data_IF_640407684553
#
_entry.id   IF_640407684553
#
_cell.length_a   1.000
_cell.length_b   1.000
_cell.length_c   1.000
_cell.angle_alpha   90.00
_cell.angle_beta   90.00
_cell.angle_gamma   90.00
#
_symmetry.space_group_name_H-M   'P 1'
#
loop_
_entity.id
_entity.type
_entity.pdbx_description
1 polymer ?
#
# COMPACT_ATOMS: atom_id res chain seq x y z
N UNK A 1 -12.24 -3.19 31.97
CA UNK A 1 -12.80 -1.88 32.12
C UNK A 1 -12.84 -1.21 31.19
N UNK A 2 -13.84 -0.92 30.43
CA UNK A 2 -13.97 -0.45 29.14
C UNK A 2 -14.85 1.05 29.89
N UNK A 3 -14.19 2.11 29.02
CA UNK A 3 -14.59 3.24 29.32
C UNK A 3 -15.71 3.40 28.17
N UNK A 4 -17.19 4.31 28.55
CA UNK A 4 -18.33 4.34 27.94
C UNK A 4 -18.17 6.20 27.05
N UNK A 5 -18.27 6.24 25.85
CA UNK A 5 -18.60 7.23 25.00
C UNK A 5 -19.59 7.06 24.81
N UNK A 6 -20.33 8.18 24.95
CA UNK A 6 -21.39 8.91 24.97
C UNK A 6 -22.65 8.39 23.40
N UNK A 7 -23.97 7.94 23.29
CA UNK A 7 -24.79 8.25 22.40
C UNK A 7 -25.50 9.11 21.97
N UNK A 8 -25.65 9.66 21.20
CA UNK A 8 -26.93 10.93 20.71
C UNK A 8 -27.64 10.03 19.80
N UNK A 9 -28.84 9.55 20.11
CA UNK A 9 -29.77 9.28 19.46
C UNK A 9 -30.83 9.71 18.77
N UNK A 10 -31.05 10.01 17.37
CA UNK A 10 -32.52 10.25 16.86
C UNK A 10 -33.10 8.92 16.23
N UNK A 11 -33.90 8.31 16.76
CA UNK A 11 -35.40 7.55 15.93
C UNK A 11 -36.30 8.53 15.36
N UNK A 12 -36.82 8.44 14.21
CA UNK A 12 -37.97 8.66 14.31
C UNK A 12 -38.57 7.82 12.50
N UNK A 13 -38.80 6.67 12.42
CA UNK A 13 -39.86 6.09 11.44
C UNK A 13 -41.51 6.42 10.97
N UNK A 14 -42.22 5.59 10.44
CA UNK A 14 -41.75 4.81 9.01
C UNK A 14 -42.73 5.30 7.91
N UNK A 15 -43.34 4.13 7.13
CA UNK A 15 -42.85 3.06 6.37
C UNK A 15 -43.44 3.27 5.00
N UNK A 16 -42.29 2.24 4.18
CA UNK A 16 -42.92 1.51 3.18
C UNK A 16 -42.01 0.45 2.36
N UNK A 17 -42.20 -0.54 2.58
CA UNK A 17 -41.58 -2.16 2.07
C UNK A 17 -41.07 -2.31 0.35
N UNK A 18 -39.72 -2.68 0.56
CA UNK A 18 -39.79 -3.68 0.10
C UNK A 18 -37.86 -4.44 -0.08
N UNK A 19 -37.65 -5.52 -0.11
CA UNK A 19 -36.42 -6.31 0.72
C UNK A 19 -35.17 -6.25 -0.56
N UNK A 20 -34.53 -5.80 -0.64
CA UNK A 20 -33.09 -6.63 -1.18
C UNK A 20 -32.01 -6.65 -0.56
N UNK A 21 -31.83 -8.06 0.12
CA UNK A 21 -30.53 -8.18 1.30
C UNK A 21 -29.61 -8.25 0.35
N UNK A 22 -28.33 -7.02 0.99
CA UNK A 22 -26.83 -7.07 0.49
C UNK A 22 -26.42 -6.67 1.85
N UNK A 23 -26.09 -8.12 2.07
CA UNK A 23 -25.16 -7.97 3.60
C UNK A 23 -24.14 -7.19 3.52
N UNK A 24 -23.40 -6.48 4.06
CA UNK A 24 -22.56 -5.65 4.09
C UNK A 24 -21.65 -6.62 5.30
N UNK A 25 -20.51 -6.69 5.30
CA UNK A 25 -19.81 -7.76 6.35
C UNK A 25 -19.36 -6.52 7.63
N UNK A 26 -20.24 -6.50 8.38
CA UNK A 26 -19.78 -5.43 9.66
C UNK A 26 -18.58 -6.18 10.47
N UNK A 27 -18.19 -4.97 10.91
CA UNK A 27 -16.40 -5.50 11.45
C UNK A 27 -16.56 -6.41 12.55
N UNK A 28 -16.24 -7.60 12.95
CA UNK A 28 -15.94 -8.20 13.63
C UNK A 28 -15.38 -8.07 15.27
N UNK A 29 -15.93 -7.79 16.04
CA UNK A 29 -15.78 -8.04 17.54
C UNK A 29 -15.57 -8.94 17.88
N UNK A 30 -14.00 -9.27 18.25
CA UNK A 30 -13.40 -10.54 18.80
C UNK A 30 -13.47 -10.39 20.04
N UNK A 31 -14.21 -10.96 20.86
CA UNK A 31 -14.66 -10.95 22.31
C UNK A 31 -13.99 -12.69 22.53
N UNK A 32 -12.74 -12.40 23.25
CA UNK A 32 -12.15 -13.58 23.26
C UNK A 32 -12.90 -14.27 24.86
N UNK A 33 -13.56 -15.38 24.52
CA UNK A 33 -13.72 -15.89 25.69
C UNK A 33 -12.77 -16.55 26.41
N UNK A 34 -12.14 -16.56 27.32
CA UNK A 34 -11.25 -16.71 28.53
C UNK A 34 -11.91 -18.36 29.19
N UNK A 35 -12.31 -19.09 28.43
CA UNK A 35 -12.72 -20.59 28.91
C UNK A 35 -11.40 -21.21 29.36
N UNK A 36 -11.02 -21.12 30.78
CA UNK A 36 -10.75 -22.41 31.94
C UNK A 36 -10.69 -23.77 31.38
N UNK A 37 -9.82 -23.95 30.75
CA UNK A 37 -10.20 -26.23 30.30
C UNK A 37 -9.26 -26.00 31.85
N UNK A 38 -10.23 -27.02 32.48
CA UNK A 38 -9.79 -27.86 34.23
C UNK A 38 -9.39 -29.04 33.58
N UNK A 39 -8.45 -29.56 33.07
CA UNK A 39 -7.53 -31.04 32.74
C UNK A 39 -7.57 -31.39 34.23
N UNK A 40 -8.92 -32.56 34.20
CA UNK A 40 -8.82 -33.57 35.03
C UNK A 40 -7.76 -34.51 34.61
N UNK A 41 -6.43 -35.17 35.24
CA UNK A 41 -5.12 -35.50 35.40
C UNK A 41 -5.78 -37.05 35.18
N UNK A 42 -5.83 -37.73 34.22
CA UNK A 42 -6.65 -39.13 33.92
C UNK A 42 -5.08 -40.10 33.34
N UNK A 43 -4.39 -40.51 33.64
CA UNK A 43 -3.41 -41.46 32.93
C UNK A 43 -3.54 -41.76 31.65
N UNK A 44 -3.15 -41.70 30.57
CA UNK A 44 -2.45 -42.71 29.85
C UNK A 44 -1.81 -41.82 28.49
N UNK A 45 -0.39 -41.99 28.30
CA UNK A 45 0.42 -41.28 27.50
C UNK A 45 0.00 -41.06 26.02
N UNK A 46 -0.65 -39.47 25.73
CA UNK A 46 -0.90 -38.80 24.48
C UNK A 46 0.27 -38.12 24.00
N UNK A 47 1.61 -38.30 23.54
CA UNK A 47 2.13 -36.90 23.00
C UNK A 47 1.29 -36.25 22.20
N UNK A 48 0.64 -35.02 22.91
CA UNK A 48 0.18 -33.85 22.30
C UNK A 48 1.37 -32.82 21.51
N UNK A 49 1.24 -33.49 20.26
CA UNK A 49 1.94 -32.30 19.60
C UNK A 49 0.90 -30.97 19.33
N UNK A 50 1.91 -29.81 20.37
CA UNK A 50 1.56 -28.56 20.28
C UNK A 50 1.79 -28.00 18.42
N UNK A 51 0.97 -28.15 17.78
CA UNK A 51 1.49 -27.30 16.10
C UNK A 51 1.06 -26.03 16.76
N UNK A 52 2.24 -24.97 17.11
CA UNK A 52 2.71 -23.94 17.27
C UNK A 52 2.03 -22.78 15.69
N UNK A 53 1.22 -22.45 16.11
CA UNK A 53 1.13 -21.73 14.56
C UNK A 53 1.40 -20.42 14.72
N UNK A 54 2.99 -19.90 14.01
CA UNK A 54 3.04 -19.12 14.21
C UNK A 54 2.71 -17.69 13.08
N UNK A 55 1.98 -16.96 14.23
CA UNK A 55 0.87 -16.21 13.08
C UNK A 55 2.59 -15.13 12.83
N UNK A 56 2.86 -15.49 11.60
CA UNK A 56 3.48 -14.49 11.18
C UNK A 56 2.72 -13.00 11.01
N UNK A 57 3.56 -11.48 11.40
CA UNK A 57 3.07 -10.50 11.31
C UNK A 57 3.28 -10.28 9.51
N UNK A 58 2.20 -10.62 8.66
CA UNK A 58 2.06 -10.36 7.71
C UNK A 58 2.62 -8.92 7.40
N UNK A 59 3.72 -8.58 6.76
CA UNK A 59 4.46 -6.99 6.36
C UNK A 59 3.24 -6.90 5.37
N UNK A 60 3.16 -5.23 5.39
CA UNK A 60 2.54 -4.72 4.20
C UNK A 60 2.87 -5.03 3.16
N UNK A 61 2.09 -5.85 2.36
CA UNK A 61 2.44 -6.08 0.73
C UNK A 61 2.21 -4.75 -0.22
N UNK A 62 1.92 -5.45 -1.57
CA UNK A 62 1.37 -4.31 -2.60
C UNK A 62 0.79 -3.64 -2.08
N UNK A 63 0.23 -2.14 -2.54
CA UNK A 63 -0.86 -1.33 -1.92
C UNK A 63 -0.52 -0.09 -2.96
N UNK A 64 -1.75 0.47 -2.81
CA UNK A 64 -2.21 1.73 -3.31
C UNK A 64 -1.80 2.81 -2.17
N UNK A 65 -1.47 3.35 -1.09
CA UNK A 65 -1.44 4.03 -0.37
C UNK A 65 -0.71 4.86 -0.85
N UNK A 66 -0.80 6.84 -0.29
CA UNK A 66 0.07 7.38 -0.69
C UNK A 66 -0.40 8.54 -0.19
N UNK A 67 0.11 9.88 -0.43
CA UNK A 67 -0.56 11.04 -0.22
C UNK A 67 -2.13 11.46 -0.39
N UNK A 68 -2.61 12.23 0.49
CA UNK A 68 -4.05 12.54 0.24
C UNK A 68 -4.28 13.33 -1.36
N UNK A 69 -3.91 13.96 -1.32
CA UNK A 69 -3.33 14.88 -3.03
C UNK A 69 -3.32 13.58 -4.10
N UNK A 70 -2.77 12.58 -3.38
CA UNK A 70 -2.78 12.13 -5.16
C UNK A 70 -4.34 11.14 -5.51
N UNK A 71 -5.75 11.49 -4.68
CA UNK A 71 -6.89 11.46 -5.06
C UNK A 71 -7.36 12.70 -6.03
N UNK A 72 -6.69 13.50 -5.85
CA UNK A 72 -7.04 15.15 -6.12
C UNK A 72 -6.18 15.00 -7.86
N UNK A 73 -4.87 14.70 -7.65
CA UNK A 73 -4.39 14.53 -8.93
C UNK A 73 -5.25 13.54 -10.00
N UNK A 74 -5.41 12.56 -9.36
CA UNK A 74 -6.19 11.12 -10.17
C UNK A 74 -7.19 11.72 -10.96
N UNK A 75 -8.18 12.16 -10.14
CA UNK A 75 -9.30 13.54 -10.30
C UNK A 75 -8.74 14.59 -12.00
N UNK A 76 -8.27 14.88 -11.53
CA UNK A 76 -7.65 15.65 -12.55
C UNK A 76 -6.70 15.69 -13.32
N UNK A 77 -6.34 13.98 -13.75
CA UNK A 77 -6.33 13.40 -14.95
C UNK A 77 -4.76 12.80 -14.88
N UNK A 78 -4.39 12.63 -13.61
CA UNK A 78 -2.86 12.30 -13.29
C UNK A 78 -3.25 10.67 -13.29
N UNK A 79 -2.06 9.72 -13.76
CA UNK A 79 -2.23 8.79 -13.90
C UNK A 79 -0.78 8.39 -13.21
N UNK A 80 -0.84 6.88 -12.79
CA UNK A 80 0.60 6.12 -12.67
C UNK A 80 1.15 5.85 -13.93
N UNK A 81 0.65 5.47 -14.88
CA UNK A 81 0.53 5.14 -16.67
C UNK A 81 1.43 6.43 -16.93
N UNK A 82 1.58 7.57 -16.18
CA UNK A 82 2.28 8.29 -16.87
C UNK A 82 3.73 8.41 -16.95
N UNK A 83 4.51 7.65 -15.64
CA UNK A 83 5.28 7.15 -15.14
C UNK A 83 5.94 6.05 -16.48
N UNK A 84 5.41 5.51 -16.98
CA UNK A 84 5.52 4.10 -18.26
C UNK A 84 6.71 4.67 -18.76
N UNK A 85 6.74 5.96 -19.28
CA UNK A 85 7.85 6.47 -20.69
C UNK A 85 9.20 6.37 -20.00
N UNK A 86 8.98 7.23 -18.85
CA UNK A 86 10.52 6.82 -17.71
C UNK A 86 11.01 5.89 -17.61
N UNK A 87 9.83 5.00 -17.05
CA UNK A 87 10.76 3.79 -16.95
C UNK A 87 10.90 3.07 -17.78
N UNK A 88 10.45 3.00 -19.05
CA UNK A 88 10.92 2.42 -20.33
C UNK A 88 12.58 2.81 -20.83
N UNK A 89 12.98 3.62 -20.02
CA UNK A 89 14.45 4.65 -20.45
C UNK A 89 15.11 3.89 -19.41
N UNK A 90 14.95 3.32 -18.33
CA UNK A 90 15.56 3.24 -17.32
C UNK A 90 16.39 1.83 -17.57
N UNK A 91 18.32 2.27 -17.59
CA UNK A 91 19.12 1.42 -18.01
C UNK A 91 19.21 0.16 -16.92
N UNK A 92 18.99 -1.25 -17.62
CA UNK A 92 18.43 -2.35 -16.75
C UNK A 92 20.03 -2.86 -15.96
N UNK A 93 21.06 -2.34 -16.01
CA UNK A 93 22.18 -2.62 -15.55
C UNK A 93 22.50 -1.83 -14.33
N UNK A 94 21.67 -0.27 -14.12
CA UNK A 94 22.04 0.65 -13.39
C UNK A 94 21.39 0.32 -12.07
N UNK A 95 22.45 0.34 -11.07
CA UNK A 95 22.09 -0.19 -9.48
C UNK A 95 21.39 1.29 -8.88
N UNK A 96 20.60 0.95 -8.06
CA UNK A 96 19.88 2.07 -7.02
C UNK A 96 20.18 1.41 -5.50
N UNK A 97 20.05 2.60 -4.98
CA UNK A 97 20.55 2.86 -3.43
C UNK A 97 19.05 2.56 -2.60
N UNK A 98 19.10 2.74 -1.65
CA UNK A 98 17.91 3.08 -0.61
C UNK A 98 17.93 4.62 -0.82
N UNK A 99 16.88 5.17 -1.04
CA UNK A 99 16.65 6.33 -0.80
C UNK A 99 17.14 7.19 -2.18
N UNK A 100 17.13 6.50 -3.23
CA UNK A 100 17.01 7.11 -4.52
C UNK A 100 16.30 7.17 -5.05
N UNK A 101 15.69 8.73 -5.78
CA UNK A 101 14.90 8.85 -6.76
C UNK A 101 15.22 7.81 -8.19
N UNK A 102 14.07 7.48 -8.45
CA UNK A 102 14.17 6.41 -9.54
C UNK A 102 13.51 7.84 -11.03
N UNK A 103 12.38 8.24 -10.69
CA UNK A 103 11.71 8.56 -12.03
C UNK A 103 10.67 10.19 -11.41
N UNK A 104 10.83 10.94 -11.94
CA UNK A 104 9.72 12.32 -11.63
C UNK A 104 9.05 12.69 -12.53
N UNK A 105 7.54 12.77 -12.59
CA UNK A 105 6.81 14.03 -13.83
C UNK A 105 6.30 14.63 -13.15
N UNK A 106 5.77 15.50 -13.75
CA UNK A 106 4.79 16.84 -13.21
C UNK A 106 3.12 16.20 -13.33
N UNK A 107 2.31 16.42 -12.24
CA UNK A 107 0.83 16.67 -12.98
C UNK A 107 0.43 17.79 -12.80
N UNK A 108 -0.60 18.17 -14.36
CA UNK A 108 -0.97 19.66 -13.26
C UNK A 108 -2.37 19.00 -13.15
N UNK A 109 -2.79 19.81 -12.28
CA UNK A 109 -4.16 19.38 -10.96
C UNK A 109 -5.11 20.38 -10.83
N UNK A 110 -6.22 20.47 -10.63
CA UNK A 110 -7.09 21.70 -10.63
C UNK A 110 -7.22 21.96 -9.30
N UNK A 111 -7.95 22.80 -8.85
CA UNK A 111 -8.32 23.08 -7.82
C UNK A 111 -9.21 24.39 -7.52
N UNK A 112 -10.35 24.88 -7.04
CA UNK A 112 -10.81 26.11 -6.66
C UNK A 112 -10.06 27.57 -6.47
N UNK A 113 -8.57 27.29 -6.74
CA UNK A 113 -7.95 28.65 -6.68
C UNK A 113 -7.16 29.00 -8.52
N UNK A 114 -7.63 27.72 -9.02
CA UNK A 114 -7.54 27.60 -10.36
C UNK A 114 -5.92 26.29 -10.24
N UNK A 115 -5.49 26.28 -11.30
CA UNK A 115 -4.43 25.15 -12.10
C UNK A 115 -3.07 25.30 -10.96
N UNK A 116 -2.41 23.84 -10.41
CA UNK A 116 -1.77 23.75 -9.82
C UNK A 116 -0.89 22.74 -10.43
N UNK A 117 0.68 22.53 -9.94
CA UNK A 117 1.61 21.35 -10.55
C UNK A 117 1.66 20.92 -9.26
N UNK A 118 1.95 19.90 -9.77
CA UNK A 118 2.16 18.72 -8.14
C UNK A 118 3.57 17.53 -8.71
N UNK A 119 4.36 17.33 -8.17
CA UNK A 119 5.40 16.09 -8.63
C UNK A 119 4.92 14.52 -8.14
N UNK A 120 4.80 14.03 -9.43
CA UNK A 120 4.72 12.30 -8.88
C UNK A 120 6.11 11.94 -8.87
N UNK A 121 6.73 11.27 -8.20
CA UNK A 121 8.07 10.36 -8.39
C UNK A 121 7.71 8.85 -7.63
N UNK A 122 8.56 8.27 -8.08
CA UNK A 122 9.14 7.07 -8.07
C UNK A 122 10.50 6.59 -7.21
N UNK A 123 10.26 6.15 -6.06
CA UNK A 123 11.55 6.37 -5.56
C UNK A 123 11.75 5.06 -4.41
N UNK A 124 13.42 4.66 -4.13
CA UNK A 124 13.12 4.14 -3.64
C UNK A 124 12.98 3.87 -2.02
N UNK A 125 12.54 3.04 -1.07
CA UNK A 125 12.64 3.19 0.68
C UNK A 125 13.16 1.35 0.85
N UNK A 126 13.39 1.61 2.38
CA UNK A 126 13.29 0.32 3.38
C UNK A 126 14.30 -0.98 2.53
N UNK A 127 14.94 -0.63 2.11
CA UNK A 127 15.97 -1.50 1.22
C UNK A 127 17.26 -1.63 1.97
N UNK A 128 17.95 -3.15 2.30
CA UNK A 128 19.16 -3.70 2.47
C UNK A 128 20.01 -3.55 1.14
N UNK A 129 19.79 -3.34 0.62
CA UNK A 129 21.54 -3.53 -0.55
C UNK A 129 20.34 -2.67 -1.89
N UNK A 130 20.95 -2.95 -3.17
CA UNK A 130 20.90 -2.65 -4.25
C UNK A 130 19.72 -3.30 -5.34
N UNK A 131 18.92 -2.38 -6.03
CA UNK A 131 17.91 -2.97 -7.06
C UNK A 131 18.73 -2.61 -8.43
N UNK A 132 18.49 -3.25 -9.89
CA UNK A 132 18.72 -2.94 -11.07
C UNK A 132 17.68 -2.02 -11.14
N UNK A 133 17.98 -1.33 -12.39
CA UNK A 133 16.64 -0.94 -13.23
C UNK A 133 15.63 -2.04 -14.11
N UNK A 134 16.37 -3.20 -14.54
CA UNK A 134 15.48 -4.04 -14.73
C UNK A 134 14.25 -5.25 -13.82
N UNK A 135 14.66 -4.80 -12.37
CA UNK A 135 13.58 -5.27 -11.03
C UNK A 135 13.07 -3.67 -10.98
N UNK A 136 13.23 -2.96 -10.99
CA UNK A 136 12.35 -1.41 -11.12
C UNK A 136 11.36 -1.61 -12.14
N UNK A 137 11.77 -1.67 -13.10
CA UNK A 137 10.54 -1.92 -14.17
C UNK A 137 9.50 -2.96 -13.96
N UNK A 138 10.14 -4.27 -14.01
CA UNK A 138 9.16 -5.27 -13.38
C UNK A 138 8.20 -5.20 -12.44
N UNK A 139 8.96 -4.46 -11.06
CA UNK A 139 8.12 -4.38 -10.12
C UNK A 139 7.06 -3.37 -10.05
N UNK A 140 7.27 -2.22 -10.89
CA UNK A 140 6.75 -0.97 -11.43
C UNK A 140 5.26 -1.60 -12.29
N UNK A 141 5.50 -2.35 -12.87
CA UNK A 141 4.07 -3.38 -13.80
C UNK A 141 2.87 -4.16 -12.97
N UNK A 142 3.96 -4.71 -11.82
CA UNK A 142 3.31 -5.71 -10.75
C UNK A 142 2.12 -4.34 -10.21
N UNK A 143 2.81 -3.33 -9.92
CA UNK A 143 2.19 -2.14 -9.10
C UNK A 143 0.93 -1.52 -10.32
N UNK A 144 1.17 -1.61 -11.82
CA UNK A 144 -0.06 -1.37 -12.23
C UNK A 144 -0.94 -2.12 -12.27
N UNK A 145 -0.32 -3.46 -12.35
CA UNK A 145 -1.15 -4.87 -12.68
C UNK A 145 -1.91 -4.89 -11.67
N UNK A 146 -1.49 -4.75 -10.16
CA UNK A 146 -2.63 -4.74 -8.96
C UNK A 146 -3.72 -3.66 -8.85
N UNK A 147 -3.60 -2.56 -10.09
CA UNK A 147 -4.91 -2.11 -10.00
C UNK A 147 -4.39 -0.31 -9.49
N UNK A 148 -3.30 0.09 -9.36
CA UNK A 148 -3.12 1.20 -8.93
C UNK A 148 -3.38 2.00 -9.44
N UNK A 149 -4.12 3.38 -8.91
CA UNK A 149 -4.42 4.23 -10.24
C UNK A 149 -3.54 5.63 -10.62
N UNK A 150 -2.69 6.14 -9.43
CA UNK A 150 -1.59 6.76 -9.48
C UNK A 150 -0.55 6.79 -8.12
N UNK A 151 -1.27 6.65 -6.79
CA UNK A 151 -0.10 6.09 -6.25
C UNK A 151 0.17 5.22 -5.93
N UNK A 152 1.33 4.40 -4.83
CA UNK A 152 1.31 3.07 -4.09
C UNK A 152 2.58 2.98 -4.27
N UNK A 153 3.14 1.70 -3.47
CA UNK A 153 4.33 0.67 -3.14
C UNK A 153 3.81 -0.52 -3.45
N UNK A 154 4.92 -0.96 -4.18
CA UNK A 154 5.38 -2.32 -4.30
C UNK A 154 6.67 -3.15 -3.36
N UNK A 155 6.65 -3.96 -3.38
CA UNK A 155 7.77 -4.79 -2.60
C UNK A 155 8.82 -5.22 -3.90
N UNK A 156 10.37 -4.77 -3.57
CA UNK A 156 11.05 -5.09 -4.53
C UNK A 156 11.89 -6.34 -4.68
N UNK A 157 11.11 -6.96 -3.88
CA UNK A 157 10.79 -9.00 -4.05
C UNK A 157 9.72 -9.13 -4.17
N UNK A 158 9.01 -8.77 -4.39
CA UNK A 158 7.64 -9.04 -4.60
C UNK A 158 7.43 -10.24 -5.46
N UNK A 159 7.89 -10.20 -6.86
CA UNK A 159 8.03 -11.81 -7.82
C UNK A 159 9.07 -12.80 -7.25
N UNK A 160 9.95 -12.22 -6.41
CA UNK A 160 10.32 -13.92 -5.50
C UNK A 160 9.57 -14.74 -4.60
N UNK A 161 8.26 -13.64 -4.27
CA UNK A 161 7.20 -14.21 -2.63
C UNK A 161 7.59 -13.47 -1.84
N UNK A 162 8.60 -12.57 -1.96
CA UNK A 162 8.34 -12.27 -0.44
C UNK A 162 7.98 -10.01 -1.02
N UNK A 163 6.78 -10.97 -0.06
CA UNK A 163 5.42 -9.44 -0.39
C UNK A 163 5.29 -8.58 1.37
N UNK A 164 6.64 -8.15 1.78
CA UNK A 164 6.94 -7.65 2.45
C UNK A 164 7.66 -6.09 2.10
N UNK A 165 7.17 -4.91 2.38
CA UNK A 165 7.56 -3.67 2.00
C UNK A 165 8.59 -3.32 3.36
N UNK A 166 8.80 -3.96 4.54
CA UNK A 166 10.03 -3.77 5.15
C UNK A 166 11.17 -4.08 4.82
N UNK A 167 11.73 -4.94 3.49
CA UNK A 167 12.34 -5.68 3.00
C UNK A 167 12.93 -4.91 1.51
N UNK A 168 12.23 -3.53 1.46
CA UNK A 168 12.33 -2.73 0.68
C UNK A 168 11.17 -2.69 -0.18
N UNK A 169 10.74 -1.63 -0.90
CA UNK A 169 9.67 -1.41 -1.51
C UNK A 169 10.16 0.07 -3.08
N UNK A 170 9.69 0.29 -3.71
CA UNK A 170 9.47 0.94 -4.93
C UNK A 170 8.09 1.44 -4.60
N UNK A 171 7.97 2.90 -3.92
CA UNK A 171 7.06 3.78 -3.93
C UNK A 171 6.60 4.85 -4.49
N UNK A 172 5.73 4.82 -4.83
CA UNK A 172 5.06 6.27 -6.02
C UNK A 172 4.38 6.96 -5.70
N UNK A 173 4.56 8.13 -5.35
CA UNK A 173 4.09 9.22 -4.50
C UNK A 173 3.86 10.70 -4.67
N UNK A 174 3.39 11.85 -4.34
CA UNK A 174 3.30 12.80 -4.75
C UNK A 174 4.50 13.71 -3.60
N UNK A 175 5.44 14.58 -4.13
CA UNK A 175 6.63 15.05 -3.26
C UNK A 175 6.14 16.79 -3.75
N UNK A 176 6.73 17.71 -2.82
CA UNK A 176 6.66 19.11 -2.78
C UNK A 176 7.40 19.66 -3.50
N UNK A 177 8.51 18.74 -4.11
CA UNK A 177 9.51 19.79 -4.62
C UNK A 177 10.59 18.42 -5.39
N UNK A 178 10.63 18.67 -6.80
CA UNK A 178 11.53 18.16 -7.57
C UNK A 178 12.79 17.37 -6.82
N UNK A 179 13.17 16.38 -6.65
CA UNK A 179 14.75 15.59 -6.29
C UNK A 179 15.84 16.46 -7.05
N UNK A 180 16.61 17.18 -6.36
CA UNK A 180 17.87 17.88 -7.34
C UNK A 180 18.42 16.88 -8.19
N UNK A 181 18.63 15.76 -8.18
CA UNK A 181 19.51 14.92 -8.58
C UNK A 181 17.85 14.30 -9.93
N UNK A 182 16.98 14.56 -10.23
CA UNK A 182 16.14 14.36 -11.11
C UNK A 182 15.60 15.35 -12.21
N UNK A 183 15.09 15.16 -12.90
CA UNK A 183 14.49 15.90 -14.07
C UNK A 183 13.07 15.65 -14.57
N UNK A 184 12.00 16.30 -14.58
CA UNK A 184 10.62 15.50 -15.42
C UNK A 184 10.96 15.05 -16.50
N UNK A 185 10.37 13.99 -16.75
CA UNK A 185 9.98 13.16 -17.92
C UNK A 185 11.70 12.46 -18.36
N UNK A 186 12.40 12.13 -17.42
CA UNK A 186 13.73 11.33 -17.55
C UNK A 186 14.29 10.57 -16.26
N UNK A 187 14.44 9.35 -16.44
CA UNK A 187 15.39 9.18 -15.29
C UNK A 187 16.28 9.88 -14.71
N UNK A 188 15.76 9.91 -13.02
CA UNK A 188 16.81 10.43 -12.36
C UNK A 188 18.17 10.39 -12.63
N UNK A 189 19.10 11.00 -12.31
CA UNK A 189 20.47 10.86 -12.08
C UNK A 189 21.03 10.04 -10.73
N UNK A 190 22.08 9.40 -10.82
CA UNK A 190 22.95 9.10 -9.49
C UNK A 190 23.29 9.81 -8.98
#
# INVERSE_FOLDING_TARGET
MCLISHYISAQLLPPSISSVDAQLPHPSVFCAKTTSILVTMRSNSFIAAAAVVAQGVAGLGINCHGDVLCGIAYISGGRLSHLQDVFNKLDDNRKYDNGDDVACIELDSLNYNGKFTSTLCAYIQNSEGDVTGATLKSVFKELQTFGCAICGSVPLHYAKGDDDVNHGELTINLVEELPENCKVNEPCSA
#
